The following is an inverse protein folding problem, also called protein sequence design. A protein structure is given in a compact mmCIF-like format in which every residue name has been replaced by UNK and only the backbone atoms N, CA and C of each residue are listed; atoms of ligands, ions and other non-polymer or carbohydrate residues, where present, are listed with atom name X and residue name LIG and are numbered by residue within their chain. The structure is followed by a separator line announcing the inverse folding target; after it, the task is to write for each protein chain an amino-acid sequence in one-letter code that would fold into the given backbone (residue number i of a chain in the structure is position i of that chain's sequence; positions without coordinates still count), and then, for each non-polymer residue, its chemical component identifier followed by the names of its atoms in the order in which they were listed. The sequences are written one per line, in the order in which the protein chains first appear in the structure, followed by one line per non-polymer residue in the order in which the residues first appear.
data_IF_144561170720
#
_entry.id   IF_144561170720
#
_cell.length_a   1.000
_cell.length_b   1.000
_cell.length_c   1.000
_cell.angle_alpha   90.00
_cell.angle_beta   90.00
_cell.angle_gamma   90.00
#
_symmetry.space_group_name_H-M   'P 1'
#
loop_
_entity.id
_entity.type
_entity.pdbx_description
1 polymer ?
#
# COMPACT_ATOMS: atom_id res chain seq x y z
N UNK A 1 67.07 -29.98 -12.93
CA UNK A 1 66.64 -29.16 -14.48
C UNK A 1 66.06 -29.71 -15.57
N UNK A 2 65.16 -29.44 -15.97
CA UNK A 2 64.54 -30.16 -17.09
C UNK A 2 64.96 -30.42 -18.94
N UNK A 3 64.95 -30.62 -19.39
CA UNK A 3 63.71 -31.62 -20.21
C UNK A 3 64.19 -32.70 -21.28
N UNK A 4 63.66 -33.76 -21.87
CA UNK A 4 62.31 -33.64 -22.54
C UNK A 4 61.72 -34.65 -23.29
N UNK A 5 60.58 -35.01 -23.28
CA UNK A 5 60.15 -36.22 -24.14
C UNK A 5 58.59 -35.96 -23.66
N UNK A 6 57.42 -35.72 -25.02
CA UNK A 6 57.17 -36.54 -25.86
C UNK A 6 55.72 -36.23 -26.84
N UNK A 7 56.04 -36.08 -27.95
CA UNK A 7 54.96 -36.42 -28.68
C UNK A 7 54.33 -37.76 -29.55
N UNK A 8 52.97 -37.59 -29.83
CA UNK A 8 52.40 -39.05 -29.94
C UNK A 8 51.12 -38.93 -30.62
N UNK A 9 50.92 -39.08 -32.21
CA UNK A 9 49.59 -38.92 -33.15
C UNK A 9 49.10 -39.84 -33.25
N UNK A 10 47.99 -39.80 -33.60
CA UNK A 10 46.44 -40.60 -33.79
C UNK A 10 46.28 -41.91 -34.33
N UNK A 11 45.02 -42.58 -34.71
CA UNK A 11 43.95 -42.71 -36.11
C UNK A 11 43.88 -44.43 -35.88
N UNK A 12 42.77 -44.98 -36.00
CA UNK A 12 41.82 -45.53 -36.73
C UNK A 12 39.97 -45.76 -36.40
N UNK A 13 39.40 -45.92 -37.57
CA UNK A 13 37.86 -45.04 -38.18
C UNK A 13 37.49 -46.95 -38.08
N UNK A 14 36.42 -46.86 -37.69
CA UNK A 14 35.47 -47.56 -38.94
C UNK A 14 33.82 -47.09 -38.61
N UNK A 15 33.26 -47.31 -39.42
CA UNK A 15 32.17 -46.89 -40.52
C UNK A 15 31.14 -47.88 -39.61
N UNK A 16 29.13 -47.49 -39.34
CA UNK A 16 28.41 -47.52 -39.35
C UNK A 16 27.39 -49.04 -39.60
N UNK A 17 26.63 -49.94 -39.29
CA UNK A 17 25.65 -50.54 -39.63
C UNK A 17 24.12 -50.46 -38.57
N UNK A 18 23.56 -50.08 -39.39
CA UNK A 18 21.87 -50.46 -39.00
C UNK A 18 21.03 -50.18 -37.77
N UNK A 19 20.12 -49.33 -37.73
CA UNK A 19 18.62 -49.83 -37.81
C UNK A 19 17.89 -49.55 -36.18
N UNK A 20 16.92 -48.97 -35.84
CA UNK A 20 15.25 -49.01 -35.38
C UNK A 20 15.27 -48.37 -34.40
N UNK A 21 14.36 -47.11 -34.23
CA UNK A 21 13.53 -47.40 -33.31
C UNK A 21 13.62 -46.37 -31.49
N UNK A 22 12.96 -45.14 -32.16
CA UNK A 22 12.23 -44.25 -30.53
C UNK A 22 13.40 -43.38 -29.79
N UNK A 23 13.51 -42.32 -30.57
CA UNK A 23 13.80 -41.35 -30.24
C UNK A 23 12.31 -40.67 -29.30
N UNK A 24 12.71 -40.97 -28.29
CA UNK A 24 11.08 -40.03 -27.27
C UNK A 24 11.81 -38.59 -27.96
N UNK A 25 10.21 -38.02 -28.27
CA UNK A 25 9.91 -36.21 -27.65
C UNK A 25 10.80 -36.16 -26.44
N UNK A 26 11.75 -35.62 -26.55
CA UNK A 26 12.11 -34.55 -25.20
C UNK A 26 11.35 -33.42 -24.72
N UNK A 27 10.94 -33.52 -23.94
CA UNK A 27 9.48 -32.84 -23.09
C UNK A 27 10.70 -31.45 -23.10
N UNK A 28 10.79 -30.78 -23.38
CA UNK A 28 11.30 -29.11 -22.91
C UNK A 28 10.73 -29.25 -21.93
N UNK A 29 11.74 -28.76 -20.70
CA UNK A 29 11.25 -28.54 -19.37
C UNK A 29 10.37 -26.93 -19.25
N UNK A 30 9.13 -26.99 -19.60
CA UNK A 30 7.99 -25.67 -19.66
C UNK A 30 8.91 -24.92 -18.86
N UNK A 31 9.55 -23.99 -18.80
CA UNK A 31 9.54 -22.68 -18.20
C UNK A 31 8.61 -22.32 -17.46
N UNK A 32 8.36 -22.54 -15.74
CA UNK A 32 7.40 -21.78 -15.67
C UNK A 32 7.21 -20.41 -15.59
N UNK A 33 6.29 -19.92 -16.24
CA UNK A 33 6.00 -18.75 -16.84
C UNK A 33 5.78 -17.79 -15.73
N UNK A 34 6.84 -16.94 -15.32
CA UNK A 34 7.51 -16.14 -13.92
C UNK A 34 6.50 -15.32 -14.39
N UNK A 35 5.75 -14.40 -13.37
CA UNK A 35 4.76 -13.30 -13.29
C UNK A 35 6.16 -12.12 -13.35
N UNK A 36 5.71 -11.29 -14.45
CA UNK A 36 6.76 -10.11 -14.13
C UNK A 36 6.56 -8.81 -12.39
N UNK A 37 7.86 -8.45 -12.36
CA UNK A 37 8.12 -8.06 -10.95
C UNK A 37 7.51 -6.34 -11.29
N UNK A 38 7.82 -5.93 -12.62
CA UNK A 38 7.60 -4.49 -12.92
C UNK A 38 6.38 -3.70 -13.18
N UNK A 39 5.13 -4.43 -13.14
CA UNK A 39 4.01 -4.41 -12.57
C UNK A 39 3.60 -3.80 -11.41
N UNK A 40 4.01 -4.09 -10.17
CA UNK A 40 3.90 -3.71 -9.18
C UNK A 40 4.69 -2.36 -8.82
N UNK A 41 5.93 -2.37 -9.26
CA UNK A 41 6.95 -1.37 -9.57
C UNK A 41 6.38 -0.14 -9.90
N UNK A 42 5.39 -0.16 -11.17
CA UNK A 42 5.22 0.60 -11.97
C UNK A 42 4.05 1.91 -11.14
N UNK A 43 3.42 1.24 -10.50
CA UNK A 43 2.59 2.42 -9.59
C UNK A 43 3.10 2.83 -8.72
N UNK A 44 4.05 2.10 -7.62
CA UNK A 44 5.19 2.85 -6.69
C UNK A 44 6.23 4.09 -7.21
N UNK A 45 7.03 2.85 -8.03
CA UNK A 45 8.77 3.60 -8.72
C UNK A 45 7.85 4.95 -9.50
N UNK A 46 7.10 4.69 -10.25
CA UNK A 46 6.60 5.34 -11.24
C UNK A 46 5.37 6.85 -11.06
N UNK A 47 5.17 6.84 -9.46
CA UNK A 47 4.27 7.58 -8.74
C UNK A 47 4.75 8.83 -9.45
N UNK A 48 6.00 9.58 -8.94
CA UNK A 48 6.05 10.85 -9.89
C UNK A 48 5.43 10.97 -11.11
N UNK A 49 5.68 10.53 -12.12
CA UNK A 49 5.08 10.71 -13.24
C UNK A 49 3.39 10.66 -13.81
N UNK A 50 3.09 9.71 -12.46
CA UNK A 50 1.51 9.36 -12.79
C UNK A 50 0.88 10.67 -11.96
N UNK A 51 1.40 10.92 -10.60
CA UNK A 51 1.20 12.04 -10.30
C UNK A 51 1.01 13.56 -11.14
N UNK A 52 1.99 13.78 -11.57
CA UNK A 52 2.34 15.19 -12.62
C UNK A 52 1.26 15.18 -14.13
N UNK A 53 1.07 13.54 -14.50
CA UNK A 53 0.18 13.68 -15.71
C UNK A 53 -0.87 13.72 -15.07
N UNK A 54 -1.18 13.68 -13.29
CA UNK A 54 -2.85 13.97 -13.15
C UNK A 54 -3.31 12.59 -12.90
N UNK A 55 -2.82 11.70 -13.20
CA UNK A 55 -3.60 10.26 -12.76
C UNK A 55 -3.49 9.92 -11.25
N UNK A 56 -2.55 10.43 -10.83
CA UNK A 56 -2.01 10.27 -9.26
C UNK A 56 -2.91 8.24 -9.33
N UNK A 57 -3.98 8.71 -8.00
CA UNK A 57 -4.41 7.24 -7.41
C UNK A 57 -5.13 6.36 -9.06
N UNK A 58 -5.31 7.09 -10.22
CA UNK A 58 -5.88 5.96 -11.31
C UNK A 58 -4.84 5.09 -12.13
N UNK A 59 -3.90 5.50 -11.53
CA UNK A 59 -2.54 3.80 -11.76
C UNK A 59 -3.01 2.62 -11.15
N UNK A 60 -3.90 3.30 -10.24
CA UNK A 60 -3.61 1.62 -9.77
C UNK A 60 -4.82 0.98 -10.50
N UNK A 61 -5.86 1.02 -11.12
CA UNK A 61 -6.86 0.13 -12.26
C UNK A 61 -6.44 0.53 -13.59
N UNK A 62 -5.45 1.00 -13.95
CA UNK A 62 -4.54 0.82 -15.10
C UNK A 62 -3.60 -0.55 -15.00
N UNK A 63 -2.75 -0.48 -14.01
CA UNK A 63 -1.73 -1.37 -13.65
C UNK A 63 -2.65 -2.63 -13.38
N UNK A 64 -3.58 -2.17 -12.67
CA UNK A 64 -4.70 -3.51 -12.24
C UNK A 64 -4.83 -4.20 -13.26
N UNK A 65 -4.90 -3.87 -14.73
CA UNK A 65 -5.51 -4.04 -16.12
C UNK A 65 -4.58 -4.78 -16.67
N UNK A 66 -3.31 -4.57 -16.37
CA UNK A 66 -2.27 -5.31 -16.86
C UNK A 66 -1.66 -6.32 -15.98
N UNK A 67 -1.69 -6.03 -14.56
CA UNK A 67 -1.94 -7.45 -13.66
C UNK A 67 -2.84 -8.76 -13.89
N UNK A 68 -4.14 -8.22 -14.28
CA UNK A 68 -4.98 -9.06 -14.32
C UNK A 68 -4.84 -9.83 -16.16
N UNK A 69 -4.15 -9.09 -17.14
CA UNK A 69 -3.88 -9.71 -18.32
C UNK A 69 -2.74 -11.33 -18.19
N UNK A 70 -1.80 -10.60 -17.41
CA UNK A 70 -0.88 -11.47 -16.65
C UNK A 70 -1.35 -12.73 -16.21
N UNK A 71 -2.29 -12.68 -15.21
CA UNK A 71 -3.02 -13.57 -14.20
C UNK A 71 -3.89 -14.39 -15.11
N UNK A 72 -4.75 -13.96 -16.14
CA UNK A 72 -4.89 -14.73 -17.26
C UNK A 72 -4.70 -15.06 -17.93
N UNK A 73 -3.02 -15.16 -18.22
CA UNK A 73 -2.61 -15.95 -18.62
C UNK A 73 -1.31 -17.15 -18.46
N UNK A 74 -1.66 -16.90 -16.87
CA UNK A 74 -1.16 -18.07 -16.28
C UNK A 74 -2.21 -18.98 -15.93
N UNK A 75 -1.53 -20.30 -16.34
CA UNK A 75 -2.41 -21.63 -15.97
C UNK A 75 -3.02 -21.94 -14.75
N UNK A 76 -2.45 -21.21 -13.55
CA UNK A 76 -2.87 -21.61 -12.10
C UNK A 76 -2.87 -20.41 -11.80
N UNK A 77 -4.45 -19.67 -11.49
CA UNK A 77 -4.84 -19.00 -10.45
C UNK A 77 -4.90 -19.17 -9.14
N UNK A 78 -4.12 -18.81 -8.21
CA UNK A 78 -4.47 -19.44 -6.55
C UNK A 78 -4.81 -17.94 -6.12
N UNK A 79 -6.17 -18.37 -5.21
CA UNK A 79 -6.83 -17.19 -4.39
C UNK A 79 -6.88 -17.89 -3.10
N UNK A 80 -6.12 -17.05 -2.09
CA UNK A 80 -6.74 -17.16 -0.76
C UNK A 80 -7.80 -17.72 -0.05
N UNK A 81 -7.78 -18.93 0.53
CA UNK A 81 -9.86 -18.89 1.11
C UNK A 81 -10.38 -17.88 1.80
N UNK A 82 -9.67 -17.02 2.44
CA UNK A 82 -9.98 -15.66 3.17
C UNK A 82 -10.43 -14.66 2.03
N UNK A 83 -10.04 -14.89 0.79
CA UNK A 83 -10.69 -13.42 -0.20
C UNK A 83 -11.92 -13.29 -0.43
N UNK A 84 -12.89 -14.50 0.14
CA UNK A 84 -14.17 -14.55 0.05
C UNK A 84 -14.60 -13.29 0.71
N UNK A 85 -14.06 -13.01 2.06
CA UNK A 85 -14.77 -11.94 2.92
C UNK A 85 -14.76 -10.80 2.06
N UNK A 86 -13.81 -10.77 1.40
CA UNK A 86 -13.58 -9.09 0.47
C UNK A 86 -14.29 -9.36 -0.32
N UNK A 87 -14.52 -10.44 -0.93
CA UNK A 87 -15.39 -10.04 -2.48
C UNK A 87 -16.78 -10.19 -1.90
N UNK A 88 -17.06 -11.04 -0.41
CA UNK A 88 -19.01 -10.59 -0.42
C UNK A 88 -19.04 -8.54 0.20
N UNK A 89 -17.80 -8.09 0.74
CA UNK A 89 -17.60 -6.51 1.24
C UNK A 89 -17.85 -5.73 -0.70
N UNK A 90 -17.21 -6.44 -1.94
CA UNK A 90 -17.11 -6.11 -2.95
C UNK A 90 -18.60 -6.34 -3.50
N UNK A 91 -19.01 -7.47 -3.67
CA UNK A 91 -20.99 -7.42 -3.80
C UNK A 91 -21.60 -6.75 -3.00
N UNK A 92 -21.75 -6.37 -1.83
CA UNK A 92 -22.67 -5.21 -0.76
C UNK A 92 -22.12 -4.03 -1.87
N UNK A 93 -20.71 -3.89 -2.31
CA UNK A 93 -20.27 -2.23 -2.56
C UNK A 93 -21.25 -2.04 -4.11
N UNK A 94 -21.24 -3.04 -5.04
CA UNK A 94 -22.01 -3.38 -6.16
C UNK A 94 -23.11 -2.99 -6.07
N UNK A 95 -23.92 -4.40 -4.88
CA UNK A 95 -25.20 -3.75 -4.71
C UNK A 95 -25.76 -2.27 -4.42
N UNK A 96 -24.95 -2.13 -3.92
CA UNK A 96 -25.06 -0.68 -2.82
C UNK A 96 -25.36 0.75 -4.31
N UNK A 97 -25.21 0.35 -5.75
CA UNK A 97 -25.28 1.28 -6.62
C UNK A 97 -26.52 2.04 -6.96
N UNK A 98 -27.41 1.18 -6.59
CA UNK A 98 -29.11 1.03 -6.57
C UNK A 98 -29.55 2.71 -5.53
N UNK A 99 -28.59 3.02 -4.99
CA UNK A 99 -28.79 3.96 -4.03
C UNK A 99 -28.56 5.48 -4.66
N UNK A 100 -27.87 5.31 -5.89
CA UNK A 100 -26.54 6.23 -6.45
C UNK A 100 -28.25 7.51 -6.90
N UNK A 101 -28.44 8.34 -6.70
CA UNK A 101 -29.50 9.24 -7.13
C UNK A 101 -29.14 10.29 -8.29
N UNK A 102 -27.75 10.61 -8.46
CA UNK A 102 -27.28 11.79 -9.10
C UNK A 102 -25.89 11.53 -10.31
N UNK A 103 -25.87 11.94 -11.45
CA UNK A 103 -24.46 11.32 -12.18
C UNK A 103 -23.37 11.63 -11.84
N UNK A 104 -23.15 12.96 -11.24
CA UNK A 104 -21.55 12.98 -10.53
C UNK A 104 -21.35 12.18 -9.52
N UNK A 105 -22.60 11.99 -8.43
CA UNK A 105 -22.35 10.77 -7.57
C UNK A 105 -21.79 9.52 -8.45
N UNK A 106 -22.61 9.22 -9.37
CA UNK A 106 -22.18 7.48 -10.58
C UNK A 106 -20.90 7.55 -10.64
N UNK A 107 -20.32 8.96 -10.89
CA UNK A 107 -18.65 8.90 -11.28
C UNK A 107 -17.92 8.75 -10.26
N UNK A 108 -18.04 9.00 -8.81
CA UNK A 108 -17.72 8.93 -7.81
C UNK A 108 -17.54 7.32 -7.50
N UNK A 109 -18.59 7.07 -7.65
CA UNK A 109 -18.84 5.64 -6.90
C UNK A 109 -17.90 4.40 -8.36
N UNK A 110 -18.59 4.50 -9.54
CA UNK A 110 -17.30 3.98 -10.84
C UNK A 110 -16.12 4.31 -10.08
N UNK A 111 -15.50 5.38 -9.57
CA UNK A 111 -14.00 5.79 -9.63
C UNK A 111 -13.22 4.59 -8.34
N UNK A 112 -14.18 4.56 -7.42
CA UNK A 112 -13.89 4.14 -5.71
C UNK A 112 -13.95 2.49 -6.20
N UNK A 113 -15.45 2.19 -6.90
CA UNK A 113 -15.49 0.84 -7.25
C UNK A 113 -14.02 0.25 -7.92
N UNK A 114 -13.53 0.93 -9.16
CA UNK A 114 -12.21 0.55 -9.67
C UNK A 114 -10.97 0.43 -8.98
N UNK A 115 -10.98 1.56 -8.26
CA UNK A 115 -9.89 1.11 -6.73
C UNK A 115 -10.07 0.11 -5.86
N UNK A 116 -11.03 -0.50 -5.47
CA UNK A 116 -11.24 -1.53 -4.73
C UNK A 116 -11.09 -2.77 -5.37
N UNK A 117 -11.35 -2.95 -6.94
CA UNK A 117 -11.18 -4.05 -7.99
C UNK A 117 -9.93 -3.78 -7.97
N UNK A 118 -8.97 -2.67 -8.05
CA UNK A 118 -7.49 -2.61 -8.33
C UNK A 118 -6.78 -2.88 -7.23
N UNK A 119 -7.24 -2.80 -5.92
CA UNK A 119 -6.49 -3.26 -5.03
C UNK A 119 -7.23 -5.22 -4.78
N UNK A 120 -8.05 -5.43 -5.19
CA UNK A 120 -8.62 -6.87 -5.50
C UNK A 120 -6.73 -7.43 -6.49
N UNK A 121 -7.05 -7.31 -7.30
CA UNK A 121 -6.44 -7.44 -8.64
C UNK A 121 -4.77 -7.50 -7.89
N UNK A 122 -4.16 -6.03 -7.07
CA UNK A 122 -3.22 -6.37 -6.78
C UNK A 122 -2.79 -7.23 -5.75
N UNK A 123 -3.63 -7.73 -4.83
CA UNK A 123 -3.56 -8.46 -4.08
C UNK A 123 -3.72 -10.18 -4.77
N UNK A 124 -4.72 -10.70 -5.79
CA UNK A 124 -4.35 -11.72 -6.00
C UNK A 124 -3.02 -11.69 -6.98
N UNK A 125 -2.37 -10.36 -7.81
CA UNK A 125 -1.34 -10.89 -8.74
C UNK A 125 0.04 -11.06 -7.54
N UNK A 126 0.42 -10.08 -6.76
CA UNK A 126 1.37 -10.40 -5.54
C UNK A 126 1.18 -11.70 -5.16
N UNK A 127 0.07 -12.71 -4.45
CA UNK A 127 -0.33 -13.62 -4.14
C UNK A 127 0.18 -14.69 -4.53
N UNK A 128 0.11 -14.52 -6.46
CA UNK A 128 0.38 -15.56 -7.31
C UNK A 128 2.19 -15.58 -7.81
N UNK A 129 2.22 -14.20 -8.41
CA UNK A 129 3.97 -14.00 -8.33
C UNK A 129 4.86 -14.45 -7.22
N UNK A 130 4.78 -15.05 -6.92
CA UNK A 130 5.94 -14.87 -5.29
C UNK A 130 7.00 -16.02 -6.20
N UNK A 131 7.63 -16.26 -6.85
CA UNK A 131 8.98 -16.41 -7.70
C UNK A 131 9.37 -15.28 -7.80
N UNK A 132 9.21 -14.14 -8.36
CA UNK A 132 9.19 -13.20 -8.61
C UNK A 132 9.41 -11.75 -7.97
N UNK A 133 7.97 -12.04 -6.79
CA UNK A 133 8.01 -10.68 -6.14
C UNK A 133 7.91 -11.10 -5.09
N UNK A 134 9.80 -11.28 -4.26
CA UNK A 134 10.05 -11.96 -3.16
C UNK A 134 9.73 -10.76 -1.91
N UNK A 135 9.84 -11.04 -0.74
CA UNK A 135 9.52 -10.25 0.41
C UNK A 135 10.19 -9.10 0.17
N UNK A 136 11.95 -9.32 -0.14
CA UNK A 136 12.59 -7.87 0.12
C UNK A 136 12.33 -7.11 -1.26
N UNK A 137 11.77 -7.34 -2.61
CA UNK A 137 11.60 -6.72 -3.08
C UNK A 137 10.28 -5.99 -3.24
N UNK A 138 9.56 -6.58 -2.59
CA UNK A 138 8.19 -5.94 -2.12
C UNK A 138 8.40 -4.91 -1.09
N UNK A 139 9.43 -5.11 -0.18
CA UNK A 139 10.00 -3.91 0.78
C UNK A 139 10.80 -3.14 -0.02
N UNK A 140 11.87 -3.03 -0.62
CA UNK A 140 12.18 -2.60 -1.23
C UNK A 140 11.52 -1.46 -2.31
N UNK A 141 10.74 -1.81 -3.06
CA UNK A 141 9.34 -1.32 -4.11
C UNK A 141 8.80 -0.46 -3.01
N UNK A 142 8.56 -0.21 -1.84
CA UNK A 142 7.82 -0.37 -0.68
C UNK A 142 8.53 1.01 -0.37
N UNK A 143 9.81 0.94 0.19
CA UNK A 143 10.72 1.96 0.15
C UNK A 143 11.05 2.97 -0.77
N UNK A 144 10.99 2.26 -2.18
CA UNK A 144 11.04 3.33 -3.16
C UNK A 144 9.89 4.94 -2.88
N UNK A 145 8.99 4.13 -2.85
CA UNK A 145 7.76 5.21 -2.60
C UNK A 145 7.65 5.44 -1.62
N UNK A 146 8.35 5.17 -0.46
CA UNK A 146 8.34 5.96 0.85
C UNK A 146 9.40 7.23 0.69
N UNK A 147 10.54 6.71 -0.10
CA UNK A 147 11.38 8.02 -0.66
C UNK A 147 10.44 9.16 -1.70
N UNK A 148 10.01 8.18 -2.27
CA UNK A 148 9.12 9.80 -3.07
C UNK A 148 8.11 10.72 -2.38
N UNK A 149 7.14 9.94 -1.59
CA UNK A 149 6.09 10.74 -0.68
C UNK A 149 7.05 11.94 -0.03
N UNK A 150 8.59 11.31 0.84
CA UNK A 150 9.31 12.23 1.44
C UNK A 150 9.80 13.32 0.50
N UNK A 151 10.02 13.16 -0.73
CA UNK A 151 10.56 14.64 -1.40
C UNK A 151 9.77 14.91 -1.80
N UNK A 152 8.25 14.46 -2.24
CA UNK A 152 6.73 15.37 -2.19
C UNK A 152 6.53 15.74 -1.01
N UNK A 153 7.18 15.51 -0.15
CA UNK A 153 6.25 16.30 1.42
C UNK A 153 7.58 17.49 1.19
N UNK A 154 9.15 17.54 1.41
CA UNK A 154 9.79 18.48 0.95
C UNK A 154 9.54 19.50 -0.07
N UNK A 155 9.28 18.78 -1.32
CA UNK A 155 8.34 19.82 -2.55
C UNK A 155 7.22 20.82 -2.14
N UNK A 156 6.41 20.08 -1.25
CA UNK A 156 5.38 21.03 -0.41
C UNK A 156 5.98 22.10 0.75
N UNK A 157 7.28 22.03 1.21
CA UNK A 157 7.91 22.46 2.33
C UNK A 157 8.42 23.47 1.22
N UNK A 158 9.57 23.48 0.71
CA UNK A 158 9.90 24.53 -0.52
C UNK A 158 9.47 25.68 -1.01
N UNK A 159 8.12 25.01 -1.51
CA UNK A 159 7.52 25.32 -2.46
C UNK A 159 5.91 25.54 -2.13
N UNK A 160 5.94 25.97 -1.31
CA UNK A 160 4.67 25.71 -0.39
C UNK A 160 3.18 25.98 -1.11
N UNK A 161 3.27 26.77 -1.60
CA UNK A 161 2.24 27.81 -2.67
C UNK A 161 2.18 27.37 -4.42
N UNK A 162 3.32 26.02 -4.60
CA UNK A 162 3.01 25.86 -5.83
C UNK A 162 2.42 24.96 -6.47
N UNK A 163 1.33 25.22 -7.52
CA UNK A 163 0.49 24.53 -7.86
C UNK A 163 0.46 24.51 -9.53
N UNK A 164 0.10 23.66 -10.64
CA UNK A 164 0.17 23.08 -11.31
C UNK A 164 -1.02 22.51 -11.87
N UNK A 165 -1.16 22.97 -13.24
CA UNK A 165 -2.60 22.15 -14.23
C UNK A 165 -1.44 20.90 -14.85
N UNK A 166 -2.47 19.71 -15.06
CA UNK A 166 -1.54 18.74 -14.97
C UNK A 166 -2.03 18.36 -16.32
N UNK A 167 -1.32 17.66 -17.32
CA UNK A 167 -1.28 17.26 -18.98
C UNK A 167 -3.02 16.75 -18.94
N UNK A 168 -3.34 15.70 -18.31
CA UNK A 168 -4.78 15.18 -18.06
C UNK A 168 -6.16 16.90 -18.08
N UNK A 169 -6.01 17.54 -17.42
CA UNK A 169 -6.57 18.72 -17.51
C UNK A 169 -6.99 19.26 -19.26
N UNK A 170 -5.43 19.26 -19.72
CA UNK A 170 -5.87 19.29 -21.39
C UNK A 170 -6.66 18.51 -22.04
N UNK A 171 -7.12 17.15 -21.96
CA UNK A 171 -7.64 16.24 -22.55
C UNK A 171 -9.21 16.27 -22.22
N UNK A 172 -9.34 16.35 -20.39
CA UNK A 172 -10.64 16.57 -20.18
C UNK A 172 -11.48 17.14 -20.79
N UNK A 173 -12.93 17.10 -21.58
CA UNK A 173 -13.80 18.19 -21.61
C UNK A 173 -13.97 19.11 -19.86
N UNK A 174 -14.44 20.31 -20.34
CA UNK A 174 -14.93 21.08 -19.50
C UNK A 174 -16.51 20.81 -18.92
N UNK A 175 -16.80 19.72 -19.51
CA UNK A 175 -18.10 19.24 -18.65
C UNK A 175 -17.77 18.15 -17.14
N UNK A 176 -16.58 18.07 -17.51
CA UNK A 176 -16.09 16.50 -16.85
C UNK A 176 -15.28 17.62 -15.22
N UNK A 177 -14.61 19.20 -15.76
CA UNK A 177 -14.49 19.70 -14.91
C UNK A 177 -14.88 20.28 -13.80
N UNK A 178 -16.56 20.86 -14.20
CA UNK A 178 -17.64 20.95 -12.98
C UNK A 178 -17.37 20.00 -11.82
N UNK A 179 -16.86 18.97 -11.87
CA UNK A 179 -16.77 17.73 -11.04
C UNK A 179 -15.64 17.81 -10.16
N UNK A 180 -15.72 18.17 -8.56
CA UNK A 180 -14.77 18.42 -7.41
C UNK A 180 -13.86 17.75 -7.39
N UNK A 181 -13.87 15.93 -7.11
CA UNK A 181 -12.83 15.21 -7.65
C UNK A 181 -12.43 15.40 -8.88
N UNK A 182 -12.51 15.27 -10.25
CA UNK A 182 -11.83 15.47 -11.32
C UNK A 182 -11.02 16.57 -11.24
N UNK A 183 -12.14 18.03 -10.74
CA UNK A 183 -11.24 19.09 -10.93
C UNK A 183 -9.57 18.59 -10.16
N UNK A 184 -9.73 17.94 -9.39
CA UNK A 184 -8.76 17.97 -7.60
C UNK A 184 -7.68 16.93 -8.72
N UNK A 185 -8.24 16.06 -9.59
CA UNK A 185 -7.05 15.34 -10.46
C UNK A 185 -6.09 16.63 -11.44
N UNK A 186 -7.18 17.33 -12.16
CA UNK A 186 -6.54 18.25 -13.09
C UNK A 186 -5.91 19.39 -12.72
N UNK A 187 -6.08 19.72 -11.60
CA UNK A 187 -5.18 21.23 -10.68
C UNK A 187 -4.38 19.80 -9.56
N UNK A 188 -2.85 20.18 -9.51
CA UNK A 188 -2.43 19.13 -8.46
C UNK A 188 -1.49 20.65 -7.74
N UNK A 189 -1.68 20.26 -6.38
CA UNK A 189 -1.21 21.45 -5.18
C UNK A 189 -0.10 20.40 -4.82
N UNK A 190 1.58 20.89 -4.15
CA UNK A 190 1.60 20.63 -3.60
C UNK A 190 1.91 20.35 -2.09
N UNK A 191 0.97 21.54 -1.25
CA UNK A 191 0.21 21.25 0.09
C UNK A 191 -1.55 21.33 -0.63
N UNK A 192 -2.01 21.11 0.82
CA UNK A 192 -3.15 20.76 1.14
C UNK A 192 -3.86 22.30 2.04
N UNK A 193 -3.32 23.60 1.06
CA UNK A 193 -3.94 25.04 1.10
C UNK A 193 -5.45 25.63 1.02
N UNK A 194 -6.06 25.37 1.50
CA UNK A 194 -7.32 26.43 1.27
C UNK A 194 -7.59 27.81 2.37
N UNK A 195 -6.93 29.00 1.74
CA UNK A 195 -7.35 30.19 2.51
C UNK A 195 -8.82 31.08 2.69
N UNK A 196 -9.08 30.05 2.13
CA UNK A 196 -11.41 30.00 2.17
C UNK A 196 -12.02 29.42 2.99
N UNK A 197 -10.79 28.53 3.58
CA UNK A 197 -11.40 27.56 4.42
C UNK A 197 -11.61 28.54 5.29
N UNK A 198 -13.21 27.79 6.23
CA UNK A 198 -13.10 28.54 7.83
C UNK A 198 -12.49 28.16 8.57
N UNK A 199 -11.28 27.66 8.76
CA UNK A 199 -10.12 27.27 9.85
C UNK A 199 -8.68 27.46 9.72
N UNK A 200 -8.48 28.50 8.09
CA UNK A 200 -7.35 29.08 7.88
C UNK A 200 -5.87 28.34 7.66
N UNK A 201 -6.06 27.03 7.24
CA UNK A 201 -5.11 26.43 7.24
C UNK A 201 -3.80 26.42 6.86
N UNK A 202 -2.44 26.77 7.55
CA UNK A 202 -1.63 27.09 6.99
C UNK A 202 -0.85 25.93 6.10
N UNK A 203 0.41 26.46 4.83
CA UNK A 203 -0.06 25.27 4.05
C UNK A 203 0.74 23.77 4.97
N UNK A 204 0.01 23.01 4.14
CA UNK A 204 0.81 21.25 4.99
C UNK A 204 1.05 20.47 3.71
N UNK A 205 2.02 19.97 4.00
CA UNK A 205 2.43 19.03 2.88
C UNK A 205 1.30 17.98 2.72
N UNK A 206 1.14 17.64 1.14
CA UNK A 206 0.74 16.81 0.35
C UNK A 206 1.10 15.98 -0.51
N UNK A 207 2.04 16.79 -0.90
CA UNK A 207 2.33 15.98 -2.53
C UNK A 207 3.16 14.45 -1.96
N UNK A 208 2.91 13.54 -2.87
CA UNK A 208 2.01 13.51 -4.01
C UNK A 208 0.91 12.92 -4.13
N UNK A 209 0.00 13.40 -3.08
CA UNK A 209 -1.37 12.90 -2.82
C UNK A 209 -1.78 14.41 -2.76
N UNK A 210 -3.22 14.54 -3.08
CA UNK A 210 -4.37 15.07 -2.96
C UNK A 210 -4.39 16.37 -1.66
N UNK A 211 -4.34 15.09 -0.61
CA UNK A 211 -4.55 15.32 0.86
C UNK A 211 -3.62 15.07 2.15
N UNK A 212 -3.56 15.77 3.16
CA UNK A 212 -2.26 15.41 3.88
C UNK A 212 -2.77 14.23 4.36
N UNK A 213 -3.93 14.19 4.64
CA UNK A 213 -4.26 12.65 4.90
C UNK A 213 -3.83 11.03 4.73
N UNK A 214 -3.52 11.10 3.06
CA UNK A 214 -3.40 10.41 2.54
C UNK A 214 -1.73 9.98 2.29
N UNK A 215 -1.46 11.41 2.56
CA UNK A 215 0.40 11.30 2.66
C UNK A 215 0.66 11.02 4.16
N UNK A 216 0.01 10.94 4.93
CA UNK A 216 -0.02 11.17 6.53
C UNK A 216 0.05 9.03 6.60
N UNK A 217 -1.30 8.70 5.81
CA UNK A 217 -1.58 7.51 6.12
C UNK A 217 -0.46 6.39 5.39
N UNK A 218 0.10 7.32 4.37
CA UNK A 218 1.20 6.11 3.19
C UNK A 218 2.39 6.45 4.41
N UNK A 219 2.80 7.25 4.78
CA UNK A 219 3.90 7.17 5.51
C UNK A 219 3.95 6.40 6.51
N UNK A 220 2.75 6.52 7.67
CA UNK A 220 2.88 5.92 8.71
C UNK A 220 3.09 4.17 8.61
N UNK A 221 2.04 3.98 7.35
CA UNK A 221 2.26 2.45 7.16
C UNK A 221 3.78 1.91 6.31
N UNK A 222 3.96 2.39 6.00
CA UNK A 222 5.71 2.48 5.08
C UNK A 222 6.38 2.79 5.90
N UNK A 223 7.07 3.60 6.62
CA UNK A 223 8.04 3.55 8.12
C UNK A 223 8.11 2.23 8.33
N UNK A 224 7.37 1.10 9.14
CA UNK A 224 8.01 0.12 9.63
C UNK A 224 8.79 -0.70 9.02
N UNK A 225 8.30 -0.37 7.35
CA UNK A 225 8.69 -1.37 6.46
C UNK A 225 9.90 -0.99 6.09
N UNK A 226 10.40 0.60 5.96
CA UNK A 226 11.35 1.34 5.62
C UNK A 226 12.48 0.70 6.52
N UNK A 227 12.13 1.10 7.72
CA UNK A 227 13.28 0.51 8.85
C UNK A 227 13.74 -1.01 8.77
N UNK A 228 12.47 -1.91 8.50
CA UNK A 228 12.80 -3.45 8.58
C UNK A 228 13.82 -3.80 7.37
N UNK A 229 13.42 -2.92 6.21
CA UNK A 229 14.31 -2.59 4.96
C UNK A 229 15.68 -1.87 4.88
N UNK A 230 15.88 -1.46 5.35
CA UNK A 230 17.20 -0.89 5.95
C UNK A 230 17.98 -1.55 6.56
N UNK A 231 17.55 -2.33 7.99
CA UNK A 231 18.29 -3.66 8.15
C UNK A 231 18.70 -4.75 7.20
N UNK A 232 17.89 -5.19 6.62
CA UNK A 232 17.80 -6.45 5.64
C UNK A 232 18.86 -5.67 4.44
N UNK A 233 19.06 -4.36 3.96
CA UNK A 233 20.30 -3.72 3.03
C UNK A 233 21.67 -3.90 4.09
N UNK A 234 21.83 -3.74 5.33
CA UNK A 234 23.02 -3.29 5.72
C UNK A 234 24.08 -3.37 5.70
N UNK A 235 25.31 -3.18 5.16
CA UNK A 235 26.78 -3.00 4.62
C UNK A 235 26.49 -3.21 3.30
N UNK A 236 25.12 -2.09 2.67
CA UNK A 236 25.48 -1.89 1.17
C UNK A 236 25.15 -0.48 1.56
N UNK A 237 25.27 0.49 0.04
CA UNK A 237 25.54 1.77 0.22
C UNK A 237 23.55 2.34 0.83
N UNK A 238 22.76 1.44 0.40
CA UNK A 238 21.73 1.82 0.53
C UNK A 238 21.03 2.30 2.10
N UNK A 239 22.25 1.13 2.99
CA UNK A 239 22.08 1.76 4.55
C UNK A 239 21.86 2.79 5.29
N UNK A 240 23.58 3.20 4.34
CA UNK A 240 23.52 4.96 4.82
C UNK A 240 22.56 5.73 4.25
N UNK A 241 22.11 5.78 3.02
CA UNK A 241 21.06 6.46 2.38
C UNK A 241 19.82 6.65 3.45
N UNK A 242 18.83 5.29 3.77
CA UNK A 242 18.02 5.09 4.63
C UNK A 242 18.53 5.75 6.34
N UNK A 243 19.15 5.65 6.51
CA UNK A 243 19.87 5.59 7.64
C UNK A 243 20.00 7.52 8.21
N UNK A 244 20.33 8.12 6.78
CA UNK A 244 20.17 9.82 6.47
C UNK A 244 18.46 10.34 6.26
N UNK A 245 18.02 9.00 5.19
CA UNK A 245 16.82 9.63 4.68
C UNK A 245 15.72 9.77 5.93
N UNK A 246 15.66 8.69 7.04
CA UNK A 246 14.94 8.52 8.30
C UNK A 246 14.71 9.78 8.82
N UNK A 247 15.43 10.64 9.51
CA UNK A 247 15.54 11.55 10.02
C UNK A 247 14.88 12.60 9.27
N UNK A 248 15.60 12.75 8.13
CA UNK A 248 15.05 14.12 7.40
C UNK A 248 13.72 13.86 7.08
N UNK A 249 12.66 12.90 6.96
CA UNK A 249 12.32 12.51 6.24
C UNK A 249 10.70 13.19 7.42
N UNK A 250 11.24 13.46 8.60
CA UNK A 250 10.81 13.78 9.94
C UNK A 250 10.36 15.50 9.93
N UNK A 251 11.16 15.75 8.86
CA UNK A 251 10.71 17.60 8.95
C UNK A 251 9.27 17.89 8.14
N UNK A 252 8.75 17.13 6.89
CA UNK A 252 8.23 17.36 6.51
C UNK A 252 6.99 16.71 6.95
N UNK A 253 6.95 15.46 7.86
CA UNK A 253 6.25 14.71 8.29
C UNK A 253 5.61 15.59 9.49
N UNK A 254 6.53 16.44 10.75
CA UNK A 254 5.85 17.32 10.92
C UNK A 254 4.74 18.43 10.74
N UNK A 255 5.51 19.05 9.47
CA UNK A 255 4.77 20.39 9.09
C UNK A 255 3.56 19.83 8.42
N UNK A 256 3.19 18.56 8.61
CA UNK A 256 1.96 18.43 8.18
C UNK A 256 0.85 18.69 9.07
N UNK A 257 1.41 18.59 10.21
CA UNK A 257 1.08 18.82 11.69
C UNK A 257 -0.43 17.45 11.93
N UNK A 258 -0.32 16.70 11.22
CA UNK A 258 -1.07 15.25 10.87
C UNK A 258 -1.16 14.37 11.98
N UNK A 259 -2.43 14.35 12.93
CA UNK A 259 -2.31 14.01 14.36
C UNK A 259 -3.15 12.58 14.33
N UNK A 260 -3.53 12.15 13.17
CA UNK A 260 -3.84 10.56 12.60
C UNK A 260 -2.43 9.97 12.50
N UNK A 261 -1.37 10.53 11.67
CA UNK A 261 -0.17 9.94 11.20
C UNK A 261 0.62 9.28 12.71
N UNK A 262 0.74 10.47 13.62
CA UNK A 262 1.00 10.23 14.69
C UNK A 262 1.10 9.18 15.31
N UNK A 263 -0.56 9.21 15.28
CA UNK A 263 -0.91 7.73 16.20
C UNK A 263 -0.90 6.66 15.93
N UNK A 264 -0.71 6.61 14.19
CA UNK A 264 -0.41 5.50 13.53
C UNK A 264 1.13 4.84 13.56
N UNK A 265 1.87 6.10 13.41
CA UNK A 265 3.67 5.69 14.02
C UNK A 265 3.30 5.28 15.70
N UNK A 266 2.70 5.73 16.45
CA UNK A 266 2.51 4.97 17.94
C UNK A 266 1.78 3.81 18.24
N UNK A 267 0.83 3.47 17.27
CA UNK A 267 0.60 2.19 16.96
C UNK A 267 1.21 1.15 16.59
N UNK A 268 2.28 1.25 15.74
CA UNK A 268 3.10 0.99 14.88
C UNK A 268 4.49 0.64 15.99
N UNK A 269 4.62 1.60 16.60
CA UNK A 269 5.91 1.12 17.66
C UNK A 269 5.12 0.33 18.88
N UNK A 270 4.09 0.36 19.22
CA UNK A 270 3.35 -0.14 20.42
C UNK A 270 3.40 -1.65 20.05
N UNK A 271 2.81 -1.91 18.69
CA UNK A 271 2.68 -3.20 18.07
C UNK A 271 4.05 -4.01 18.13
N UNK A 272 4.95 -3.70 17.56
CA UNK A 272 6.49 -3.84 17.13
C UNK A 272 6.54 -4.06 18.75
N UNK A 273 6.68 -3.25 19.37
CA UNK A 273 7.23 -3.49 20.49
C UNK A 273 7.10 -4.76 21.46
N UNK A 274 5.29 -4.67 21.28
CA UNK A 274 4.29 -5.97 22.15
C UNK A 274 5.24 -7.57 21.53
N UNK A 275 5.44 -6.87 19.98
CA UNK A 275 5.77 -8.19 19.30
C UNK A 275 6.75 -8.85 19.52
N UNK A 276 7.72 -7.70 19.60
CA UNK A 276 9.40 -8.32 19.93
C UNK A 276 9.58 -8.33 21.57
N UNK A 277 8.72 -8.00 22.25
CA UNK A 277 8.90 -8.87 23.89
C UNK A 277 8.65 -10.39 23.82
N UNK A 278 7.17 -10.58 23.21
CA UNK A 278 7.03 -11.67 22.90
C UNK A 278 8.04 -12.71 22.23
N UNK A 279 9.25 -12.55 22.14
CA UNK A 279 9.95 -12.93 20.86
C UNK A 279 11.27 -13.12 21.54
N UNK A 280 11.56 -12.26 22.69
CA UNK A 280 12.52 -12.49 23.52
C UNK A 280 13.57 -10.88 22.89
N UNK A 281 13.12 -10.26 22.05
CA UNK A 281 14.20 -9.61 21.08
C UNK A 281 13.77 -8.27 22.09
N UNK A 282 15.06 -7.96 22.77
CA UNK A 282 14.84 -6.69 23.77
C UNK A 282 15.45 -5.58 23.14
N UNK A 283 16.68 -5.99 21.89
CA UNK A 283 17.29 -4.68 21.46
C UNK A 283 16.78 -4.17 20.41
N UNK A 284 15.16 -4.62 20.29
CA UNK A 284 14.52 -4.19 19.35
C UNK A 284 13.57 -2.74 20.24
N UNK A 285 13.56 -3.24 21.39
CA UNK A 285 12.77 -2.48 22.25
C UNK A 285 13.52 -1.36 23.00
N UNK A 286 14.46 -0.69 23.36
CA UNK A 286 16.25 -0.22 23.56
C UNK A 286 16.52 0.60 21.89
N UNK A 287 16.21 0.11 20.86
CA UNK A 287 16.14 0.88 19.52
C UNK A 287 14.61 1.68 19.52
N UNK A 288 13.59 1.59 19.88
CA UNK A 288 12.41 1.97 20.00
C UNK A 288 12.37 2.98 20.94
N UNK A 289 12.95 3.01 22.07
CA UNK A 289 12.95 3.98 23.43
C UNK A 289 13.85 5.02 22.74
N UNK A 290 15.28 4.63 22.22
CA UNK A 290 16.05 5.98 21.61
C UNK A 290 15.48 6.88 20.48
N UNK A 291 14.82 5.80 19.67
CA UNK A 291 13.98 6.52 18.53
C UNK A 291 13.09 7.50 19.06
N UNK A 292 12.48 7.36 20.40
CA UNK A 292 11.40 8.42 20.78
C UNK A 292 12.22 9.57 21.82
N UNK A 293 13.32 8.87 22.84
CA UNK A 293 14.07 10.35 22.60
C UNK A 293 14.74 11.26 21.74
N UNK A 294 14.93 10.38 20.28
CA UNK A 294 15.85 11.61 19.19
C UNK A 294 14.52 12.68 19.05
N UNK A 295 13.19 11.61 18.71
CA UNK A 295 11.90 12.29 18.05
C UNK A 295 11.19 13.39 19.04
N UNK A 296 11.54 13.07 20.49
CA UNK A 296 11.18 13.55 21.76
C UNK A 296 12.28 15.23 21.51
N UNK A 297 13.44 14.37 21.41
CA UNK A 297 14.71 15.92 21.48
C UNK A 297 14.18 16.87 20.30
N UNK A 298 14.06 15.92 18.63
CA UNK A 298 13.64 17.33 17.50
C UNK A 298 12.40 18.19 18.23
N UNK A 299 11.25 17.85 18.68
CA UNK A 299 10.33 18.50 19.15
C UNK A 299 10.58 19.72 20.14
N UNK A 300 11.49 19.54 20.99
CA UNK A 300 11.93 20.45 21.43
C UNK A 300 12.86 21.62 21.13
N UNK A 301 13.42 21.38 19.81
CA UNK A 301 14.01 22.02 18.73
C UNK A 301 13.49 22.69 18.23
N UNK A 302 12.13 22.31 17.62
CA UNK A 302 11.40 22.70 16.36
C UNK A 302 10.43 23.61 16.69
N UNK A 303 10.19 24.46 16.49
CA UNK A 303 8.71 25.63 16.67
C UNK A 303 7.63 25.04 16.50
N UNK A 304 7.42 23.63 16.94
CA UNK A 304 6.22 22.90 16.42
C UNK A 304 5.33 22.81 17.59
N UNK A 305 5.56 23.65 18.70
CA UNK A 305 4.74 23.29 20.33
C UNK A 305 3.66 24.47 20.03
N UNK A 306 4.19 25.77 19.28
CA UNK A 306 3.69 27.07 19.74
C UNK A 306 2.38 26.82 18.07
N UNK A 307 3.09 25.86 16.81
CA UNK A 307 1.95 25.64 16.09
C UNK A 307 1.11 24.47 16.60
N UNK A 308 1.09 23.89 17.45
CA UNK A 308 0.62 22.64 18.11
C UNK A 308 -0.62 23.30 18.85
N UNK A 309 -0.04 24.12 19.42
CA UNK A 309 -1.02 24.83 20.67
C UNK A 309 -1.64 25.85 20.28
N UNK A 310 -1.58 26.62 19.34
CA UNK A 310 -2.30 27.54 17.99
C UNK A 310 -3.75 26.64 17.41
N UNK A 311 -3.10 25.61 16.94
CA UNK A 311 -3.96 24.90 16.42
C UNK A 311 -5.15 23.82 17.40
N UNK A 312 -4.55 23.90 18.84
CA UNK A 312 -5.70 23.26 20.01
C UNK A 312 -6.42 24.28 20.50
N UNK A 313 -6.09 25.40 19.88
CA UNK A 313 -7.16 26.80 20.84
C UNK A 313 -7.52 27.09 19.48
N UNK A 314 -7.10 27.34 18.29
CA UNK A 314 -8.26 27.55 16.92
C UNK A 314 -8.77 26.42 16.51
N UNK A 315 -9.11 25.30 16.47
CA UNK A 315 -9.68 24.33 15.88
C UNK A 315 -10.75 24.17 17.26
N UNK A 316 -12.07 24.94 17.42
CA UNK A 316 -13.50 24.28 17.55
C UNK A 316 -13.60 22.77 17.31
N UNK A 317 -12.53 22.11 16.14
CA UNK A 317 -13.24 21.02 15.01
C UNK A 317 -13.58 19.67 16.15
N UNK A 318 -13.73 19.36 17.55
CA UNK A 318 -14.04 18.22 18.26
C UNK A 318 -15.25 18.22 18.67
N UNK A 319 -16.17 19.31 18.76
CA UNK A 319 -17.80 19.66 18.29
C UNK A 319 -18.07 19.26 17.01
N UNK A 320 -17.59 19.93 15.97
CA UNK A 320 -18.06 19.81 14.75
C UNK A 320 -17.83 18.45 14.05
N UNK A 321 -16.01 17.49 14.45
CA UNK A 321 -16.40 16.15 14.20
C UNK A 321 -17.01 15.45 14.72
N UNK A 322 -17.54 15.18 16.01
CA UNK A 322 -18.52 14.38 16.95
C UNK A 322 -19.80 14.93 16.28
N UNK A 323 -20.29 16.19 15.80
CA UNK A 323 -21.68 15.81 15.52
C UNK A 323 -21.71 15.09 14.30
N UNK A 324 -20.58 15.68 13.51
CA UNK A 324 -20.15 14.77 11.96
C UNK A 324 -20.37 13.01 11.66
N UNK A 325 -19.59 12.64 13.41
CA UNK A 325 -19.88 10.79 13.60
C UNK A 325 -21.46 10.84 13.78
N UNK A 326 -21.83 11.47 14.38
CA UNK A 326 -23.51 11.53 14.93
C UNK A 326 -23.96 11.44 13.81
N UNK A 327 -24.23 12.38 13.00
CA UNK A 327 -25.12 12.47 11.59
C UNK A 327 -25.04 11.17 10.84
N UNK A 328 -23.72 10.90 10.69
CA UNK A 328 -23.14 10.23 9.82
C UNK A 328 -23.67 8.25 10.01
N UNK A 329 -23.83 8.17 11.60
CA UNK A 329 -24.08 7.27 12.35
C UNK A 329 -25.79 7.19 12.08
N UNK A 330 -26.75 8.31 12.41
CA UNK A 330 -27.91 8.20 12.26
C UNK A 330 -28.65 8.22 10.90
N UNK A 331 -27.91 8.76 9.94
CA UNK A 331 -28.40 8.45 8.73
C UNK A 331 -28.03 6.86 8.23
N UNK A 332 -26.67 6.48 8.17
CA UNK A 332 -26.97 5.41 8.63
C UNK A 332 -27.84 4.46 8.81
N UNK A 333 -28.51 4.82 9.98
CA UNK A 333 -29.65 3.82 10.32
C UNK A 333 -30.41 3.66 9.65
N UNK A 334 -30.64 5.10 9.23
CA UNK A 334 -31.92 5.19 7.74
C UNK A 334 -32.21 4.26 6.76
N UNK A 335 -30.83 3.81 6.35
CA UNK A 335 -30.58 3.01 4.85
C UNK A 335 -29.16 1.97 5.57
N UNK A 336 -29.75 1.10 6.43
CA UNK A 336 -28.93 0.10 7.00
C UNK A 336 -28.51 -1.35 6.42
N UNK A 337 -28.92 -1.63 4.96
CA UNK A 337 -28.58 -2.53 4.27
C UNK A 337 -27.56 -1.76 2.92
N UNK A 338 -28.38 -1.46 2.61
CA UNK A 338 -27.44 -0.91 1.01
C UNK A 338 -26.61 0.91 1.26
N UNK A 339 -26.74 0.90 2.07
CA UNK A 339 -26.43 2.28 2.13
C UNK A 339 -26.70 3.45 1.40
N UNK A 340 -25.92 5.00 1.16
CA UNK A 340 -26.45 5.67 0.17
C UNK A 340 -25.87 5.81 -0.94
N UNK A 341 -24.80 4.71 -1.76
CA UNK A 341 -24.41 4.52 -2.74
C UNK A 341 -22.78 5.26 -2.44
N UNK A 342 -23.01 6.38 -2.15
CA UNK A 342 -22.49 7.32 -2.00
C UNK A 342 -21.94 8.55 -1.08
N UNK A 343 -20.94 8.95 -0.73
CA UNK A 343 -21.18 9.91 0.66
C UNK A 343 -21.88 11.28 0.05
N UNK A 344 -22.85 11.75 0.84
CA UNK A 344 -23.87 12.84 1.00
C UNK A 344 -23.85 14.43 1.99
N UNK A 345 -23.97 15.43 1.27
CA UNK A 345 -23.78 16.90 1.95
C UNK A 345 -24.42 16.37 3.90
N UNK A 346 -23.02 16.94 4.28
CA UNK A 346 -23.85 17.19 5.55
C UNK A 346 -25.07 17.92 6.26
N UNK A 347 -25.71 17.54 6.75
CA UNK A 347 -26.87 18.66 6.93
C UNK A 347 -26.45 20.19 7.66
N UNK A 348 -25.25 20.30 8.49
CA UNK A 348 -24.65 21.53 8.90
C UNK A 348 -23.88 21.94 7.52
N UNK A 349 -23.92 23.24 7.33
CA UNK A 349 -23.32 24.28 6.42
C UNK A 349 -21.93 24.69 6.96
N UNK A 350 -21.41 24.30 5.91
CA UNK A 350 -19.57 24.39 6.33
C UNK A 350 -18.73 22.77 6.67
N UNK A 351 -19.64 22.23 6.97
CA UNK A 351 -18.88 21.04 7.22
C UNK A 351 -18.45 19.83 6.15
N UNK A 352 -17.63 19.12 5.77
CA UNK A 352 -17.78 17.90 5.31
C UNK A 352 -18.88 16.84 4.75
N UNK A 353 -18.96 16.31 3.61
CA UNK A 353 -19.94 15.32 3.53
C UNK A 353 -19.22 14.04 4.21
N UNK A 354 -20.92 13.68 4.91
CA UNK A 354 -21.01 12.50 5.94
C UNK A 354 -20.63 11.51 5.23
N UNK A 355 -19.88 10.68 5.48
CA UNK A 355 -18.92 9.22 5.13
C UNK A 355 -17.92 9.77 4.81
N UNK A 356 -17.06 10.82 4.91
CA UNK A 356 -15.65 11.48 4.43
C UNK A 356 -14.94 11.42 5.38
N UNK A 357 -15.43 11.38 6.62
CA UNK A 357 -14.06 11.48 7.72
C UNK A 357 -13.29 10.32 8.19
N UNK A 358 -13.43 9.13 7.26
CA UNK A 358 -12.79 7.84 7.70
C UNK A 358 -13.09 6.78 6.59
N UNK A 359 -12.16 5.88 6.39
CA UNK A 359 -12.77 4.81 5.34
C UNK A 359 -13.95 3.87 5.96
N UNK A 360 -14.01 3.78 6.88
CA UNK A 360 -15.01 2.69 7.91
C UNK A 360 -15.77 3.43 7.50
N UNK A 361 -16.02 4.84 7.75
CA UNK A 361 -17.56 5.73 7.77
C UNK A 361 -18.15 5.62 6.55
N UNK A 362 -16.90 6.19 5.29
CA UNK A 362 -17.19 6.26 4.07
C UNK A 362 -17.97 4.51 3.81
N UNK A 363 -17.43 3.16 3.84
CA UNK A 363 -17.82 2.00 3.83
C UNK A 363 -18.88 1.99 4.05
N UNK A 364 -19.85 2.49 5.58
CA UNK A 364 -20.55 1.93 6.49
C UNK A 364 -21.75 3.41 5.49
N UNK A 365 -21.31 4.50 5.26
CA UNK A 365 -23.25 5.26 5.22
C UNK A 365 -22.58 4.89 3.92
N UNK A 366 -21.84 4.67 2.85
CA UNK A 366 -22.15 4.61 1.10
C UNK A 366 -22.34 2.79 0.90
N UNK A 367 -22.20 1.88 1.85
CA UNK A 367 -22.50 0.78 1.39
C UNK A 367 -23.38 -0.39 2.68
N UNK A 368 -23.48 0.96 3.92
CA UNK A 368 -24.00 -0.25 4.40
C UNK A 368 -23.68 -1.20 5.91
N UNK A 369 -23.80 -1.56 6.75
CA UNK A 369 -23.37 -2.10 7.88
C UNK A 369 -22.72 -3.11 7.59
N UNK A 370 -23.41 -4.12 6.39
CA UNK A 370 -22.85 -5.78 5.63
C UNK A 370 -21.39 -5.28 5.13
N UNK A 371 -21.41 -4.26 4.29
CA UNK A 371 -20.19 -4.07 3.71
C UNK A 371 -19.14 -3.47 4.95
N UNK A 372 -19.58 -2.45 5.54
CA UNK A 372 -18.36 -2.56 6.47
C UNK A 372 -18.18 -3.26 7.59
N UNK A 373 -18.76 -4.46 7.86
CA UNK A 373 -18.73 -5.43 8.70
C UNK A 373 -17.63 -6.61 7.84
N UNK A 374 -17.57 -6.61 6.73
CA UNK A 374 -17.21 -7.53 5.43
C UNK A 374 -15.65 -6.61 5.31
N UNK A 375 -15.76 -5.35 5.08
CA UNK A 375 -14.34 -4.84 5.22
C UNK A 375 -13.40 -4.99 6.01
N UNK A 376 -13.72 -4.26 6.96
CA UNK A 376 -13.36 -4.78 8.15
C UNK A 376 -12.92 -5.83 8.95
N UNK A 377 -13.62 -7.04 8.47
CA UNK A 377 -13.52 -8.22 8.55
C UNK A 377 -12.23 -9.04 7.72
N UNK A 378 -12.16 -8.24 6.73
CA UNK A 378 -10.94 -8.80 5.59
C UNK A 378 -9.56 -8.38 6.26
N UNK A 379 -9.41 -7.09 6.81
CA UNK A 379 -8.33 -6.52 7.20
C UNK A 379 -8.08 -7.19 8.59
N UNK A 380 -9.27 -7.87 9.48
CA UNK A 380 -9.03 -8.50 10.76
C UNK A 380 -8.32 -9.20 10.32
N UNK A 381 -8.97 -9.93 9.42
CA UNK A 381 -8.36 -11.10 8.60
C UNK A 381 -7.28 -11.81 8.00
N UNK A 382 -6.93 -10.58 7.70
CA UNK A 382 -5.41 -10.09 6.88
C UNK A 382 -4.24 -10.03 8.13
N UNK A 383 -4.60 -9.25 9.14
CA UNK A 383 -4.05 -9.33 10.71
C UNK A 383 -3.35 -10.65 11.06
N UNK A 384 -5.09 -11.64 11.43
CA UNK A 384 -5.06 -12.77 12.33
C UNK A 384 -3.95 -13.80 11.33
N UNK A 385 -4.15 -13.83 10.17
CA UNK A 385 -3.48 -14.98 9.27
C UNK A 385 -1.86 -14.84 8.79
N UNK A 386 -1.58 -13.32 9.31
CA UNK A 386 -0.10 -12.61 9.04
C UNK A 386 0.69 -12.69 10.09
N UNK A 387 -0.09 -13.04 11.36
CA UNK A 387 0.77 -12.31 12.74
C UNK A 387 1.75 -13.49 13.00
N UNK A 388 1.70 -14.86 12.07
CA UNK A 388 3.22 -15.87 12.73
C UNK A 388 3.89 -15.21 12.11
N UNK A 389 4.32 -14.12 11.50
CA UNK A 389 5.61 -13.97 10.77
C UNK A 389 6.06 -13.14 12.07
N UNK A 390 8.12 -13.59 12.00
CA UNK A 390 8.69 -12.90 13.19
C UNK A 390 9.77 -12.56 12.27
N UNK A 391 9.93 -12.64 11.21
CA UNK A 391 11.21 -11.80 10.26
C UNK A 391 11.00 -10.22 10.37
N UNK A 392 12.03 -9.35 10.14
CA UNK A 392 12.21 -7.85 10.48
C UNK A 392 11.03 -7.70 9.22
N UNK A 393 11.22 -7.97 8.18
CA UNK A 393 10.23 -7.39 7.29
C UNK A 393 8.53 -7.64 6.92
N UNK A 394 8.72 -8.76 7.65
CA UNK A 394 7.46 -9.76 7.82
C UNK A 394 6.55 -9.09 8.52
N UNK A 395 7.16 -8.58 9.71
CA UNK A 395 6.49 -8.25 11.18
C UNK A 395 6.12 -6.80 10.54
N UNK A 396 7.20 -5.95 10.47
CA UNK A 396 7.14 -4.87 9.48
C UNK A 396 5.49 -4.79 8.68
N UNK A 397 5.32 -5.42 7.47
CA UNK A 397 4.51 -5.55 6.60
C UNK A 397 3.31 -6.05 7.39
N UNK A 398 3.19 -6.72 8.26
CA UNK A 398 2.10 -7.37 9.04
C UNK A 398 1.33 -6.05 9.85
N UNK A 399 2.69 -5.21 10.79
CA UNK A 399 1.91 -3.95 11.34
C UNK A 399 1.69 -3.01 10.02
N UNK A 400 1.80 -2.75 9.04
CA UNK A 400 1.38 -1.86 8.02
C UNK A 400 0.04 -2.27 8.04
N UNK A 401 -0.50 -3.33 7.61
CA UNK A 401 -1.84 -3.86 8.13
C UNK A 401 -2.86 -3.46 9.52
N UNK A 402 -1.75 -3.88 10.52
CA UNK A 402 -2.72 -3.13 12.26
C UNK A 402 -2.49 -1.41 12.26
N UNK A 403 -2.24 -1.20 11.48
CA UNK A 403 -1.73 0.17 11.24
C UNK A 403 -3.39 0.87 10.65
N UNK A 404 -2.86 0.05 9.23
CA UNK A 404 -4.29 0.06 8.43
C UNK A 404 -5.55 0.03 9.27
N UNK A 405 -5.84 -0.67 9.63
CA UNK A 405 -7.09 -1.00 10.50
C UNK A 405 -7.33 -0.37 11.71
N UNK A 406 -6.48 0.69 12.21
CA UNK A 406 -6.68 1.56 13.10
C UNK A 406 -7.07 2.92 12.36
N UNK A 407 -5.92 3.31 11.62
CA UNK A 407 -6.47 4.74 10.19
C UNK A 407 -7.54 4.96 9.73
N UNK A 408 -8.35 3.31 9.05
CA UNK A 408 -9.18 3.59 8.81
C UNK A 408 -10.61 4.26 9.55
N UNK A 409 -10.52 4.58 10.86
CA UNK A 409 -11.25 5.12 11.40
C UNK A 409 -11.40 6.81 11.21
N UNK A 410 -10.41 7.29 10.94
CA UNK A 410 -9.89 8.72 10.58
C UNK A 410 -9.38 8.62 9.47
N UNK A 411 -9.01 8.16 8.47
CA UNK A 411 -8.30 8.29 7.37
C UNK A 411 -9.25 7.45 6.01
N UNK A 412 -9.29 8.40 5.15
CA UNK A 412 -9.89 7.49 4.04
C UNK A 412 -8.31 6.45 3.15
N UNK A 413 -8.61 6.04 3.14
CA UNK A 413 -7.13 4.77 2.36
C UNK A 413 -7.36 4.28 0.93
N UNK A 414 -8.60 4.74 0.64
CA UNK A 414 -8.92 3.90 -0.86
C UNK A 414 -7.74 4.54 -2.08
N UNK A 415 -7.18 4.15 -2.61
CA UNK A 415 -6.31 4.21 -3.99
C UNK A 415 -5.22 3.76 -3.30
N UNK A 416 -4.04 4.43 -2.76
CA UNK A 416 -2.71 4.05 -2.45
C UNK A 416 -2.70 3.05 -1.24
N UNK A 417 -3.05 3.66 -0.21
CA UNK A 417 -3.28 2.99 1.31
C UNK A 417 -3.93 1.55 1.09
N UNK A 418 -4.60 1.31 0.80
CA UNK A 418 -5.08 0.14 0.15
C UNK A 418 -4.60 -0.92 -0.60
N UNK A 419 -3.86 -0.17 -1.71
CA UNK A 419 -3.24 -0.87 -2.15
C UNK A 419 -1.71 -1.72 -1.82
N UNK A 420 -1.39 -0.93 -1.05
CA UNK A 420 0.16 -0.98 0.23
C UNK A 420 -0.46 -2.35 0.96
N UNK A 421 -1.82 -2.04 1.64
CA UNK A 421 -2.12 -3.12 2.39
C UNK A 421 -2.18 -4.45 1.84
N UNK A 422 -2.64 -4.18 0.52
CA UNK A 422 -2.77 -5.21 -0.23
C UNK A 422 -2.03 -5.66 -0.58
N UNK A 423 -0.88 -5.16 -1.20
CA UNK A 423 0.32 -5.71 -0.95
C UNK A 423 1.28 -6.96 -0.05
N UNK A 424 0.86 -5.87 0.88
CA UNK A 424 1.48 -6.30 2.28
C UNK A 424 1.13 -7.86 2.57
N UNK A 425 -0.33 -7.70 2.62
CA UNK A 425 -1.37 -9.37 2.85
C UNK A 425 -0.98 -10.30 1.84
N UNK A 426 -0.72 -10.01 0.69
CA UNK A 426 -0.25 -10.92 -0.67
C UNK A 426 0.78 -11.49 -0.44
N UNK A 427 1.85 -10.57 -0.07
CA UNK A 427 3.49 -10.81 0.03
C UNK A 427 3.37 -12.06 1.24
N UNK A 428 2.36 -11.83 2.40
CA UNK A 428 2.53 -12.44 3.27
C UNK A 428 1.86 -13.82 3.90
N UNK A 429 0.43 -13.53 3.15
CA UNK A 429 -0.41 -15.00 3.40
C UNK A 429 -0.09 -16.17 2.24
N UNK A 430 0.51 -15.37 1.30
CA UNK A 430 0.96 -16.54 0.19
C UNK A 430 2.29 -17.82 0.66
N UNK A 431 1.53 -19.21 0.47
CA UNK A 431 2.50 -19.87 0.81
C UNK A 431 3.93 -20.36 0.23
N UNK A 432 4.96 -20.55 1.21
CA UNK A 432 6.25 -20.67 1.22
C UNK A 432 6.76 -21.56 0.37
N UNK A 433 7.39 -21.11 -0.94
CA UNK A 433 8.21 -22.20 -1.45
C UNK A 433 8.90 -23.10 -0.89
N UNK A 434 8.90 -24.47 -0.26
CA UNK A 434 9.11 -25.22 -0.04
C UNK A 434 10.86 -25.53 -0.70
N UNK A 435 11.82 -25.19 0.39
CA UNK A 435 13.01 -25.19 -0.18
C UNK A 435 13.67 -26.96 -0.43
N UNK A 436 14.40 -26.65 -1.84
CA UNK A 436 14.50 -27.79 -2.45
C UNK A 436 15.37 -28.96 -0.58
N UNK A 437 15.89 -28.45 -0.07
CA UNK A 437 16.00 -29.63 1.03
C UNK A 437 15.25 -30.00 1.80
N UNK A 438 13.77 -29.37 1.72
CA UNK A 438 12.12 -30.00 2.01
C UNK A 438 12.04 -30.82 1.20
N UNK A 439 11.96 -31.08 -0.06
CA UNK A 439 11.32 -31.90 -1.06
C UNK A 439 12.12 -33.33 -0.79
N UNK A 440 14.24 -32.95 -0.91
CA UNK A 440 15.07 -34.29 -0.71
C UNK A 440 14.60 -35.47 0.59
N UNK A 441 13.99 -34.44 1.81
CA UNK A 441 13.51 -35.42 2.78
C UNK A 441 12.41 -35.78 3.22
N UNK A 442 11.81 -35.93 1.58
CA UNK A 442 10.00 -36.07 1.64
C UNK A 442 10.10 -37.39 0.31
N UNK A 443 11.42 -37.80 0.04
CA UNK A 443 11.22 -39.03 -0.61
C UNK A 443 11.92 -40.02 0.13
N UNK A 444 10.89 -40.96 0.52
CA UNK A 444 11.13 -42.00 1.62
C UNK A 444 12.16 -42.59 0.37
N UNK A 445 13.32 -43.16 0.99
CA UNK A 445 14.51 -44.34 0.76
C UNK A 445 13.86 -45.96 -0.02
N UNK A 446 12.99 -45.84 -1.21
CA UNK A 446 12.14 -47.00 -1.11
C UNK A 446 13.00 -47.12 -2.75
N UNK A 447 14.29 -46.89 -3.27
CA UNK A 447 14.75 -47.79 -4.60
C UNK A 447 16.24 -48.03 -4.41
N UNK A 448 16.36 -49.41 -3.50
CA UNK A 448 17.15 -49.99 -3.62
C UNK A 448 16.83 -51.46 -4.31
N UNK A 449 16.97 -52.19 -5.39
CA UNK A 449 17.14 -53.31 -5.90
C UNK A 449 18.29 -54.08 -5.10
N UNK A 450 17.72 -55.45 -4.66
CA UNK A 450 18.08 -56.55 -4.47
C UNK A 450 17.46 -57.67 -5.26
#
# INVERSE_FOLDING_TARGET
MKPHTTTGPLARTVVGSENLGGTSFLDSPSHPRVFPTWPLALPLAGYPLWWVLGLGDMIWPVTAILMSFYLLRGRSVRVPRGLGIWLLFIICMVASVIEIDSFPRLIGFVYRAALYLAATVVFIYVYNARAAVTVQYAAGVLTSFWLVITAGGYLGVFAPLLSFKTPLAFILPQSLLTNDLVREMAFRRVTQFNPESYFMFDPRPSAPFLYTNAWGNAYSILTPIVIAYMFAVRGTWKFWWLLAALPLSLVPAFLTLNRGMFVGLGVAALYIAIRSVAVGRFRVISGLLGLGVLVGLAFLVLPISERLTQRLDTSSTTADRASLYGETLARSLESPIFGYGAPRPSVSAGIPSAGTQGQLWMVLFSHGFPAAAFFVGALIWAVVRTRRHHSGIGLAMNTAIVVSLVEIVFYGIIGTGLCIVMICAGVLIRPRIASANQLTKLQPDSLLPS
#
